data_IF_070830239589
#
_entry.id   IF_070830239589
#
_cell.length_a   1.000
_cell.length_b   1.000
_cell.length_c   1.000
_cell.angle_alpha   90.00
_cell.angle_beta   90.00
_cell.angle_gamma   90.00
#
_symmetry.space_group_name_H-M   'P 1'
#
loop_
_entity.id
_entity.type
_entity.pdbx_description
1 polymer ?
#
# COMPACT_ATOMS: atom_id res chain seq x y z
N UNK A 1 1.58 33.43 -0.90
CA UNK A 1 1.26 31.77 -0.86
C UNK A 1 2.57 31.27 -0.83
N UNK A 2 3.24 31.24 -1.90
CA UNK A 2 4.68 29.94 -1.68
C UNK A 2 5.06 30.68 -0.30
N UNK A 3 5.94 31.67 0.11
CA UNK A 3 6.47 32.55 1.23
C UNK A 3 5.57 31.62 2.73
N UNK A 4 4.80 31.45 2.40
CA UNK A 4 4.19 30.87 3.74
C UNK A 4 3.80 29.40 3.93
N UNK A 5 4.34 28.85 2.48
CA UNK A 5 4.48 27.48 2.23
C UNK A 5 5.30 27.12 2.89
N UNK A 6 6.52 27.45 2.39
CA UNK A 6 7.96 27.73 2.35
C UNK A 6 8.34 27.33 3.79
N UNK A 7 7.59 28.53 4.52
CA UNK A 7 8.04 28.81 5.87
C UNK A 7 7.45 28.01 7.06
N UNK A 8 6.45 27.47 6.92
CA UNK A 8 6.17 26.30 7.67
C UNK A 8 6.57 25.22 7.29
N UNK A 9 6.66 24.54 5.79
CA UNK A 9 7.33 23.85 5.65
C UNK A 9 8.66 23.42 6.36
N UNK A 10 9.47 24.78 6.17
CA UNK A 10 11.10 24.94 6.48
C UNK A 10 11.31 24.44 7.68
N UNK A 11 10.29 25.37 8.74
CA UNK A 11 10.49 25.71 10.36
C UNK A 11 10.11 23.77 10.68
N UNK A 12 8.90 22.78 10.27
CA UNK A 12 9.01 21.04 9.93
C UNK A 12 9.89 20.56 9.68
N UNK A 13 10.30 21.24 8.57
CA UNK A 13 11.64 20.57 7.70
C UNK A 13 12.76 20.57 8.41
N UNK A 14 13.05 21.73 9.16
CA UNK A 14 14.33 22.53 9.76
C UNK A 14 14.31 21.53 11.46
N UNK A 15 13.09 20.94 11.94
CA UNK A 15 12.73 20.13 13.13
C UNK A 15 13.02 18.67 12.81
N UNK A 16 12.36 18.05 11.78
CA UNK A 16 12.67 16.75 11.26
C UNK A 16 14.33 16.53 10.85
N UNK A 17 14.69 17.47 9.69
CA UNK A 17 15.67 17.21 9.30
C UNK A 17 17.18 17.62 10.26
N UNK A 18 17.44 18.39 11.46
CA UNK A 18 17.60 18.74 12.74
C UNK A 18 17.55 17.14 13.56
N UNK A 19 16.34 16.58 13.70
CA UNK A 19 15.89 15.13 14.12
C UNK A 19 16.78 14.31 13.17
N UNK A 20 17.05 14.27 11.79
CA UNK A 20 17.61 13.06 11.07
C UNK A 20 18.55 12.87 10.99
N UNK A 21 19.30 14.65 11.00
CA UNK A 21 20.96 14.83 11.38
C UNK A 21 21.33 13.89 12.70
N UNK A 22 20.53 14.43 13.26
CA UNK A 22 21.19 13.53 14.82
C UNK A 22 21.00 12.56 14.83
N UNK A 23 20.61 11.83 13.77
CA UNK A 23 20.29 10.41 13.73
C UNK A 23 21.27 10.09 12.86
N UNK A 24 21.76 10.70 11.83
CA UNK A 24 22.71 10.49 10.41
C UNK A 24 24.28 10.13 10.81
N UNK A 25 24.66 10.77 12.48
CA UNK A 25 26.35 9.94 12.70
C UNK A 25 26.41 9.11 12.93
N UNK A 26 25.22 7.89 12.34
CA UNK A 26 25.36 6.60 12.86
C UNK A 26 26.27 5.80 12.08
N UNK A 27 26.03 6.11 10.30
CA UNK A 27 26.76 5.03 9.78
C UNK A 27 27.91 5.52 9.10
N UNK A 28 28.60 6.96 9.46
CA UNK A 28 29.70 7.26 9.06
C UNK A 28 30.81 6.92 9.67
N UNK A 29 30.96 6.38 10.80
CA UNK A 29 31.87 5.79 11.82
C UNK A 29 32.48 4.28 12.22
N UNK A 30 32.75 4.05 10.94
CA UNK A 30 33.67 3.08 11.01
C UNK A 30 34.96 2.42 9.72
N UNK A 31 35.08 3.79 9.20
CA UNK A 31 36.37 4.41 8.42
C UNK A 31 36.98 5.42 8.22
N UNK A 32 37.86 5.50 9.49
CA UNK A 32 39.05 6.44 9.36
C UNK A 32 39.95 5.44 9.79
N UNK A 33 40.33 5.22 8.71
CA UNK A 33 42.03 4.60 8.99
C UNK A 33 43.02 5.36 8.52
N UNK A 34 43.57 6.52 9.26
CA UNK A 34 44.59 7.23 8.92
C UNK A 34 45.59 7.35 9.71
N UNK A 35 47.15 6.83 9.71
CA UNK A 35 48.04 6.14 10.17
C UNK A 35 48.60 7.29 11.35
N UNK A 36 48.50 8.25 11.35
CA UNK A 36 49.33 9.59 12.47
C UNK A 36 49.46 10.01 13.41
N UNK A 37 47.58 10.04 13.73
CA UNK A 37 47.33 10.50 15.32
C UNK A 37 46.64 9.70 15.76
N UNK A 38 47.75 9.27 17.44
CA UNK A 38 47.58 8.87 18.52
C UNK A 38 46.91 9.15 18.76
N UNK A 39 46.01 10.09 18.93
CA UNK A 39 44.57 10.78 20.07
C UNK A 39 44.26 9.54 20.60
N UNK A 40 43.92 9.02 21.69
CA UNK A 40 43.49 8.13 22.69
C UNK A 40 41.96 8.55 22.25
N UNK A 41 41.54 7.51 21.21
CA UNK A 41 40.05 7.36 20.89
C UNK A 41 39.49 6.86 22.40
N UNK A 42 38.72 7.89 22.55
CA UNK A 42 37.94 7.81 23.80
C UNK A 42 37.09 6.03 23.67
N UNK A 43 37.44 5.51 25.46
CA UNK A 43 37.12 4.68 25.54
C UNK A 43 35.55 3.40 25.08
N UNK A 44 35.17 3.28 24.26
CA UNK A 44 34.04 2.48 23.80
C UNK A 44 32.81 3.18 24.90
N UNK A 45 32.93 2.81 26.25
CA UNK A 45 32.36 3.40 27.38
C UNK A 45 32.01 4.99 27.33
N UNK A 46 32.96 5.66 26.86
CA UNK A 46 32.73 7.23 26.91
C UNK A 46 31.44 7.54 25.75
N UNK A 47 31.35 7.01 24.80
CA UNK A 47 30.64 6.70 23.37
C UNK A 47 29.15 6.41 23.64
N UNK A 48 29.17 4.93 24.96
CA UNK A 48 28.11 4.35 25.27
C UNK A 48 27.40 5.65 25.91
N UNK A 49 27.62 6.11 27.22
CA UNK A 49 27.80 6.99 28.27
C UNK A 49 26.74 8.01 27.45
N UNK A 50 27.64 8.50 26.18
CA UNK A 50 27.12 9.64 25.29
C UNK A 50 26.05 9.45 24.27
N UNK A 51 25.47 8.23 23.99
CA UNK A 51 24.39 8.06 23.50
C UNK A 51 23.15 7.64 23.64
N UNK A 52 23.37 7.37 25.86
CA UNK A 52 22.33 6.89 26.55
C UNK A 52 21.92 8.29 27.20
N UNK A 53 22.74 9.59 26.92
CA UNK A 53 22.19 10.24 27.55
C UNK A 53 21.62 11.20 26.46
N UNK A 54 22.39 11.37 25.17
CA UNK A 54 21.70 11.79 23.52
C UNK A 54 19.88 11.07 23.88
N UNK A 55 20.08 9.79 23.94
CA UNK A 55 18.88 9.25 23.63
C UNK A 55 17.56 9.57 24.25
N UNK A 56 18.05 9.68 25.87
CA UNK A 56 17.63 10.27 26.87
C UNK A 56 16.96 11.68 26.74
N UNK A 57 18.02 12.69 26.51
CA UNK A 57 17.32 13.75 25.84
C UNK A 57 16.16 14.30 25.03
N UNK A 58 16.82 12.65 23.69
CA UNK A 58 15.58 13.18 22.45
C UNK A 58 14.37 12.42 23.13
N UNK A 59 14.32 11.36 24.08
CA UNK A 59 13.19 10.86 24.35
C UNK A 59 12.32 11.82 25.65
N UNK A 60 13.33 12.91 26.22
CA UNK A 60 12.86 13.78 26.75
C UNK A 60 11.73 14.98 26.11
N UNK A 61 12.53 15.34 25.62
CA UNK A 61 12.61 16.50 23.88
C UNK A 61 11.55 16.40 22.91
N UNK A 62 12.08 15.28 22.41
CA UNK A 62 11.29 15.11 20.76
C UNK A 62 9.74 15.06 20.77
N UNK A 63 9.16 13.59 21.80
CA UNK A 63 7.60 13.57 21.39
C UNK A 63 7.11 15.09 22.32
N UNK A 64 7.06 15.88 22.95
CA UNK A 64 6.32 16.98 23.46
C UNK A 64 7.11 18.44 22.14
N UNK A 65 7.70 17.95 21.75
CA UNK A 65 7.94 18.93 20.83
C UNK A 65 7.34 19.15 19.61
N UNK A 66 7.52 17.98 19.22
CA UNK A 66 6.68 17.28 17.88
C UNK A 66 5.29 17.30 17.76
N UNK A 67 4.86 17.21 18.87
CA UNK A 67 3.69 17.31 19.42
C UNK A 67 3.17 19.02 19.03
N UNK A 68 3.72 19.87 20.17
CA UNK A 68 3.56 21.03 19.74
C UNK A 68 3.65 22.06 18.22
N UNK A 69 4.92 21.22 17.77
CA UNK A 69 4.65 21.78 16.69
C UNK A 69 3.71 21.50 15.20
N UNK A 70 3.45 20.12 15.19
CA UNK A 70 2.27 19.55 15.07
C UNK A 70 1.00 20.66 15.15
N UNK A 71 0.80 20.49 15.89
CA UNK A 71 -0.55 21.12 16.68
C UNK A 71 -0.51 23.01 15.87
N UNK A 72 0.34 23.44 16.23
CA UNK A 72 0.84 24.37 15.87
C UNK A 72 0.57 24.72 13.84
N UNK A 73 1.34 23.74 13.77
CA UNK A 73 1.33 23.56 12.37
C UNK A 73 0.18 22.67 11.44
N UNK A 74 -0.05 22.59 12.18
CA UNK A 74 -1.92 21.96 11.67
C UNK A 74 -2.81 22.37 11.09
N UNK A 75 -2.91 23.47 11.24
CA UNK A 75 -3.99 24.46 10.48
C UNK A 75 -3.62 25.20 8.74
N UNK A 76 -2.28 25.44 9.14
CA UNK A 76 -1.67 25.65 7.80
C UNK A 76 -1.77 24.58 7.23
N UNK A 77 -1.09 23.58 7.67
CA UNK A 77 -0.60 22.40 6.36
C UNK A 77 -2.53 22.00 6.19
N UNK A 78 -3.36 22.00 7.12
CA UNK A 78 -4.59 21.96 6.17
C UNK A 78 -4.84 22.36 5.00
N UNK A 79 -4.48 23.94 5.08
CA UNK A 79 -4.83 24.89 4.39
C UNK A 79 -3.89 24.44 2.85
N UNK A 80 -2.34 24.17 3.02
CA UNK A 80 -1.81 24.22 2.08
C UNK A 80 -2.11 23.25 1.59
N UNK A 81 -2.42 21.35 1.75
CA UNK A 81 -3.31 20.23 1.31
C UNK A 81 -4.77 20.46 0.53
N UNK A 82 -5.01 22.11 0.76
CA UNK A 82 -6.52 22.00 0.37
C UNK A 82 -6.09 22.73 -0.65
N UNK A 83 -4.95 23.56 -0.72
CA UNK A 83 -4.90 24.57 -1.96
C UNK A 83 -4.00 23.53 -2.69
N UNK A 84 -3.11 22.59 -2.76
CA UNK A 84 -2.90 21.78 -3.21
C UNK A 84 -3.63 20.49 -4.08
N UNK A 85 -4.62 20.17 -3.24
CA UNK A 85 -5.88 18.97 -3.67
C UNK A 85 -6.85 20.14 -4.64
N UNK A 86 -7.05 21.64 -4.52
CA UNK A 86 -7.78 22.20 -5.56
C UNK A 86 -7.17 22.67 -6.64
N UNK A 87 -5.77 22.46 -6.75
CA UNK A 87 -5.41 23.26 -8.16
C UNK A 87 -4.85 21.88 -8.76
N UNK A 88 -4.31 20.20 -8.29
CA UNK A 88 -4.42 18.89 -8.83
C UNK A 88 -5.93 18.46 -9.20
N UNK A 89 -7.36 19.33 -8.64
CA UNK A 89 -8.21 18.69 -9.23
C UNK A 89 -8.71 19.52 -10.35
N UNK A 90 -8.02 20.53 -10.71
CA UNK A 90 -7.98 21.28 -11.92
C UNK A 90 -7.37 20.73 -12.89
N UNK A 91 -6.49 20.67 -12.47
CA UNK A 91 -4.77 20.43 -13.72
C UNK A 91 -5.09 18.64 -13.61
N UNK A 92 -5.79 17.79 -12.74
CA UNK A 92 -6.31 16.29 -13.08
C UNK A 92 -5.47 15.71 -14.57
N UNK A 93 -4.37 14.66 -14.40
CA UNK A 93 -4.11 13.71 -15.66
C UNK A 93 -5.69 13.38 -16.25
N UNK A 94 -5.74 13.93 -17.46
CA UNK A 94 -5.88 13.02 -18.89
C UNK A 94 -5.86 11.90 -19.35
N UNK A 95 -6.52 11.25 -19.49
CA UNK A 95 -6.26 9.33 -19.55
C UNK A 95 -6.65 9.35 -21.07
N UNK A 96 -7.59 10.63 -21.76
CA UNK A 96 -7.32 9.71 -23.20
C UNK A 96 -6.52 9.19 -23.95
N UNK A 97 -6.50 8.28 -24.28
CA UNK A 97 -5.64 7.24 -25.46
C UNK A 97 -4.24 7.25 -24.33
N UNK A 98 -4.11 7.32 -22.81
CA UNK A 98 -3.36 6.47 -22.20
C UNK A 98 -3.09 5.43 -21.92
N UNK A 99 -2.20 4.64 -21.42
CA UNK A 99 -1.79 3.19 -21.30
C UNK A 99 -1.93 2.68 -19.64
N UNK A 100 -2.87 1.80 -19.57
CA UNK A 100 -2.77 1.71 -17.89
C UNK A 100 -2.66 -0.79 -17.86
N UNK A 101 -1.78 -0.49 -16.92
CA UNK A 101 -1.82 -1.90 -16.68
C UNK A 101 -2.91 -2.57 -15.26
N UNK A 102 -3.75 -3.40 -15.48
CA UNK A 102 -4.59 -3.64 -14.45
C UNK A 102 -4.14 -5.10 -14.24
N UNK A 103 -3.77 -5.46 -12.93
CA UNK A 103 -3.57 -6.76 -12.13
C UNK A 103 -4.01 -6.90 -11.55
N UNK A 104 -4.74 -8.58 -11.57
CA UNK A 104 -5.82 -8.45 -10.89
C UNK A 104 -7.46 -8.33 -11.05
N UNK A 105 -7.68 -7.40 -12.45
CA UNK A 105 -8.87 -7.23 -13.53
C UNK A 105 -9.86 -8.46 -13.73
N UNK A 106 -9.59 -9.57 -12.93
CA UNK A 106 -10.83 -10.50 -13.70
C UNK A 106 -11.73 -10.24 -12.46
N UNK A 107 -11.97 -9.78 -10.94
CA UNK A 107 -13.03 -10.02 -9.96
C UNK A 107 -13.17 -8.29 -9.42
N UNK A 108 -13.81 -8.31 -8.97
CA UNK A 108 -13.60 -7.49 -7.17
C UNK A 108 -12.96 -5.87 -7.54
N UNK A 109 -12.18 -5.13 -6.86
CA UNK A 109 -12.06 -3.93 -6.89
C UNK A 109 -11.11 -3.30 -8.40
N UNK A 110 -10.67 -4.73 -8.81
CA UNK A 110 -9.55 -4.77 -10.28
C UNK A 110 -10.85 -3.93 -11.54
N UNK A 111 -12.02 -5.08 -11.33
CA UNK A 111 -12.72 -5.10 -12.29
C UNK A 111 -13.37 -3.95 -12.58
N UNK A 112 -13.61 -2.76 -11.49
CA UNK A 112 -14.23 -1.67 -11.32
C UNK A 112 -13.30 -0.75 -11.43
N UNK A 113 -11.83 -0.72 -11.31
CA UNK A 113 -11.28 0.28 -12.12
C UNK A 113 -10.90 0.31 -13.66
N UNK A 114 -11.00 -1.31 -13.74
CA UNK A 114 -10.71 -0.77 -15.40
C UNK A 114 -11.90 -0.54 -15.79
N UNK A 115 -13.26 -0.45 -15.22
CA UNK A 115 -14.86 0.34 -15.70
C UNK A 115 -14.35 1.84 -15.49
N UNK A 116 -13.46 2.38 -14.28
CA UNK A 116 -13.34 3.76 -14.17
C UNK A 116 -12.03 4.08 -14.85
N UNK A 117 -11.38 3.78 -15.21
CA UNK A 117 -10.42 3.91 -16.42
C UNK A 117 -10.62 3.81 -17.94
N UNK A 118 -11.58 3.41 -18.39
CA UNK A 118 -12.53 2.97 -19.89
C UNK A 118 -13.67 4.21 -19.68
N UNK A 119 -14.24 4.96 -18.89
CA UNK A 119 -14.88 5.48 -18.92
C UNK A 119 -13.47 7.07 -19.00
N UNK A 120 -13.08 7.21 -19.48
CA UNK A 120 -11.58 7.82 -19.16
C UNK A 120 -10.84 7.97 -20.77
N UNK A 121 -11.65 6.85 -21.50
CA UNK A 121 -10.94 6.46 -22.95
C UNK A 121 -9.87 5.79 -22.26
N UNK A 122 -9.08 5.29 -21.60
CA UNK A 122 -7.83 5.32 -21.60
C UNK A 122 -7.89 3.69 -22.58
N UNK A 123 -6.82 3.29 -23.04
CA UNK A 123 -6.21 1.68 -23.33
C UNK A 123 -5.53 0.89 -22.73
N UNK A 124 -6.60 -0.14 -22.06
CA UNK A 124 -6.19 -0.86 -20.98
C UNK A 124 -5.48 -2.27 -21.34
N UNK A 125 -4.75 -2.74 -20.20
CA UNK A 125 -4.15 -4.29 -20.57
C UNK A 125 -4.64 -4.76 -19.07
N UNK A 126 -5.49 -5.67 -19.12
CA UNK A 126 -6.00 -6.40 -17.65
C UNK A 126 -5.55 -7.63 -17.82
N UNK A 127 -4.86 -8.05 -17.08
CA UNK A 127 -4.07 -9.43 -16.43
C UNK A 127 -4.80 -10.24 -15.26
N UNK A 128 -5.12 -11.29 -15.69
CA UNK A 128 -5.58 -12.11 -14.68
C UNK A 128 -5.02 -13.30 -14.85
N UNK A 129 -5.09 -14.38 -14.16
CA UNK A 129 -4.50 -15.86 -14.26
C UNK A 129 -5.80 -16.57 -15.28
N UNK A 130 -6.76 -15.99 -15.06
CA UNK A 130 -7.66 -16.58 -16.07
C UNK A 130 -8.83 -16.03 -17.23
N UNK A 131 -8.14 -16.26 -17.93
CA UNK A 131 -8.01 -15.31 -19.53
C UNK A 131 -10.00 -14.68 -19.83
N UNK A 132 -10.67 -16.47 -19.93
CA UNK A 132 -11.71 -16.46 -19.89
C UNK A 132 -12.82 -14.93 -19.21
N UNK A 133 -12.84 -15.25 -17.96
CA UNK A 133 -12.91 -14.29 -16.99
C UNK A 133 -13.18 -12.39 -17.72
N UNK A 134 -11.64 -12.38 -18.27
CA UNK A 134 -11.40 -11.07 -18.71
C UNK A 134 -12.01 -10.71 -20.05
N UNK A 135 -12.71 -11.94 -20.49
CA UNK A 135 -13.23 -11.69 -21.98
C UNK A 135 -14.38 -11.12 -22.04
N UNK A 136 -15.17 -10.76 -21.18
CA UNK A 136 -16.44 -9.88 -21.05
C UNK A 136 -16.48 -8.83 -20.11
N UNK A 137 -15.31 -8.46 -19.30
CA UNK A 137 -14.38 -7.50 -18.60
C UNK A 137 -13.92 -6.70 -19.97
N UNK A 138 -13.28 -7.00 -20.94
CA UNK A 138 -12.82 -6.47 -21.92
C UNK A 138 -14.14 -5.89 -22.56
N UNK A 139 -14.79 -6.54 -22.73
CA UNK A 139 -16.15 -6.25 -23.91
C UNK A 139 -16.63 -4.96 -22.97
N UNK A 140 -17.36 -5.47 -21.92
CA UNK A 140 -17.55 -4.06 -21.16
C UNK A 140 -16.84 -2.72 -20.87
N UNK A 141 -15.68 -3.06 -20.45
CA UNK A 141 -14.50 -1.92 -20.95
C UNK A 141 -14.69 -0.84 -22.58
N UNK A 142 -14.69 -1.69 -23.34
CA UNK A 142 -14.80 -1.39 -24.83
C UNK A 142 -16.13 -0.68 -24.61
N UNK A 143 -16.96 -1.16 -24.40
CA UNK A 143 -18.86 -0.33 -24.30
C UNK A 143 -18.79 0.66 -23.42
N UNK A 144 -17.32 0.96 -22.55
CA UNK A 144 -17.47 2.43 -21.37
C UNK A 144 -17.09 3.22 -21.97
N UNK A 145 -16.10 2.75 -22.91
CA UNK A 145 -15.54 3.83 -24.07
C UNK A 145 -14.16 3.83 -24.15
N UNK A 146 -13.34 2.53 -23.57
CA UNK A 146 -11.99 1.86 -23.65
C UNK A 146 -11.40 2.10 -25.04
N UNK A 147 -10.59 2.65 -25.59
CA UNK A 147 -10.22 2.84 -26.86
C UNK A 147 -9.79 1.66 -27.14
N UNK A 148 -8.69 0.92 -26.76
CA UNK A 148 -8.29 -0.13 -27.15
C UNK A 148 -8.69 -1.25 -25.76
N UNK A 149 -8.13 -2.20 -25.52
CA UNK A 149 -8.28 -3.13 -24.90
C UNK A 149 -8.08 -4.54 -25.25
N UNK A 150 -6.94 -5.04 -24.35
CA UNK A 150 -5.71 -6.38 -24.67
C UNK A 150 -6.06 -6.96 -23.24
N UNK A 151 -6.15 -8.37 -23.21
CA UNK A 151 -6.26 -9.34 -22.31
C UNK A 151 -5.20 -10.49 -22.01
N UNK A 152 -4.29 -10.77 -20.94
CA UNK A 152 -3.27 -12.24 -21.08
C UNK A 152 -3.35 -12.53 -19.63
N UNK A 153 -3.24 -13.56 -20.02
CA UNK A 153 -3.32 -14.79 -18.83
C UNK A 153 -2.10 -14.37 -18.21
N UNK A 154 -1.58 -14.54 -17.06
CA UNK A 154 -0.09 -13.89 -16.10
C UNK A 154 -0.57 -14.69 -14.87
N UNK A 155 0.61 -15.05 -13.98
CA UNK A 155 0.39 -15.32 -12.53
C UNK A 155 1.31 -14.55 -12.68
N UNK A 156 1.09 -12.83 -11.40
CA UNK A 156 2.46 -11.84 -11.29
C UNK A 156 2.84 -12.33 -9.77
N UNK A 157 2.76 -13.34 -9.31
CA UNK A 157 3.78 -14.25 -8.71
C UNK A 157 5.35 -15.10 -8.92
N UNK A 158 4.87 -14.91 -10.70
CA UNK A 158 5.83 -15.00 -11.35
C UNK A 158 6.66 -13.89 -12.47
N UNK A 159 8.10 -13.60 -12.05
CA UNK A 159 8.48 -12.41 -12.47
C UNK A 159 8.85 -12.26 -14.72
N UNK A 160 8.65 -13.42 -14.90
CA UNK A 160 8.66 -14.28 -16.55
C UNK A 160 7.29 -13.32 -17.16
N UNK A 161 6.11 -13.86 -16.39
CA UNK A 161 5.13 -13.37 -16.41
C UNK A 161 4.90 -11.82 -16.37
N UNK A 162 5.05 -11.59 -15.78
CA UNK A 162 5.23 -9.90 -15.41
C UNK A 162 6.05 -9.17 -16.20
N UNK A 163 7.21 -9.73 -17.39
CA UNK A 163 8.04 -9.40 -18.16
C UNK A 163 7.21 -9.62 -19.89
N UNK A 164 6.51 -10.88 -19.63
CA UNK A 164 5.82 -10.88 -20.71
C UNK A 164 4.53 -9.90 -20.84
N UNK A 165 3.72 -9.58 -19.96
CA UNK A 165 2.27 -8.67 -20.05
C UNK A 165 2.92 -7.23 -19.78
N UNK A 166 4.21 -6.94 -19.64
CA UNK A 166 4.63 -5.50 -19.39
C UNK A 166 4.62 -5.30 -20.92
N UNK A 167 6.34 -6.57 -21.73
CA UNK A 167 6.66 -5.87 -22.90
C UNK A 167 5.64 -5.85 -24.24
N UNK A 168 4.71 -7.08 -24.03
CA UNK A 168 3.72 -7.54 -24.93
C UNK A 168 2.62 -6.12 -24.96
N UNK A 169 2.20 -5.04 -23.92
CA UNK A 169 1.92 -3.60 -23.32
C UNK A 169 2.73 -2.77 -24.35
N UNK A 170 4.17 -2.79 -23.91
CA UNK A 170 4.58 -1.95 -24.75
C UNK A 170 5.01 -2.29 -26.63
N UNK A 171 4.97 -3.68 -26.62
CA UNK A 171 4.72 -4.02 -28.22
C UNK A 171 3.63 -3.69 -28.95
N UNK A 172 2.36 -3.21 -28.08
CA UNK A 172 0.75 -3.18 -28.80
C UNK A 172 0.81 -1.51 -28.86
N UNK A 173 1.22 -0.90 -27.76
CA UNK A 173 0.86 0.91 -27.39
C UNK A 173 1.75 1.57 -27.40
N UNK A 174 3.11 0.85 -27.02
CA UNK A 174 4.23 2.19 -27.69
C UNK A 174 5.02 2.62 -25.84
N UNK A 175 3.92 2.45 -24.59
CA UNK A 175 4.08 3.23 -23.71
C UNK A 175 3.16 2.34 -22.17
N UNK A 176 3.98 2.82 -21.22
CA UNK A 176 2.73 2.63 -19.55
C UNK A 176 2.97 3.36 -19.57
N UNK A 177 2.03 3.84 -18.77
CA UNK A 177 1.14 5.82 -17.83
C UNK A 177 1.15 5.16 -16.77
N UNK A 178 0.13 4.17 -16.56
CA UNK A 178 -0.37 3.84 -15.10
C UNK A 178 0.02 2.31 -14.89
N UNK A 179 0.26 1.54 -13.80
CA UNK A 179 0.52 0.24 -13.52
C UNK A 179 -0.50 0.56 -12.30
N UNK A 180 -1.34 -0.70 -12.05
CA UNK A 180 -2.31 -0.96 -11.10
C UNK A 180 -2.26 -2.42 -10.71
N UNK A 181 -1.89 -2.37 -9.15
CA UNK A 181 -2.20 -3.70 -8.71
C UNK A 181 -2.69 -4.00 -7.64
N UNK A 182 -4.01 -4.35 -8.03
CA UNK A 182 -4.97 -4.93 -7.30
C UNK A 182 -5.23 -6.46 -6.69
N UNK A 183 -4.09 -7.20 -7.41
CA UNK A 183 -4.04 -8.83 -6.50
C UNK A 183 -3.88 -8.53 -4.90
N UNK A 184 -5.09 -9.56 -4.86
CA UNK A 184 -5.11 -9.41 -3.02
C UNK A 184 -5.58 -11.22 -3.18
N UNK A 185 -4.97 -11.86 -1.50
CA UNK A 185 -5.27 -12.56 -1.20
C UNK A 185 -5.43 -12.89 0.46
N UNK A 186 -6.92 -12.80 0.49
CA UNK A 186 -7.38 -12.87 2.20
C UNK A 186 -7.03 -14.34 2.39
N UNK A 187 -7.37 -14.39 4.18
CA UNK A 187 -7.66 -15.29 4.78
C UNK A 187 -8.27 -15.23 6.05
N UNK A 188 -8.98 -16.24 6.72
CA UNK A 188 -9.91 -15.74 8.29
C UNK A 188 -10.19 -17.09 9.29
N UNK A 189 -8.51 -16.83 9.88
CA UNK A 189 -8.52 -18.15 10.77
C UNK A 189 -7.59 -17.40 11.80
N UNK A 190 -7.88 -18.12 12.90
CA UNK A 190 -6.65 -17.73 14.36
C UNK A 190 -5.37 -18.35 13.49
N UNK A 191 -4.28 -17.53 14.07
CA UNK A 191 -2.99 -18.46 13.59
C UNK A 191 -2.84 -19.80 14.37
N UNK A 192 -3.37 -20.21 15.29
CA UNK A 192 -3.45 -21.56 16.02
C UNK A 192 -4.45 -22.93 15.49
N UNK A 193 -5.43 -21.96 14.62
CA UNK A 193 -6.43 -23.01 14.10
C UNK A 193 -5.88 -22.76 12.24
N UNK A 194 -4.34 -22.86 12.29
CA UNK A 194 -4.22 -23.23 10.82
C UNK A 194 -3.52 -25.18 10.87
N UNK A 195 -4.25 -25.50 10.07
CA UNK A 195 -3.93 -26.83 9.66
C UNK A 195 -2.96 -26.58 8.82
N UNK A 196 -2.55 -25.94 7.63
CA UNK A 196 -1.44 -25.93 6.59
C UNK A 196 -1.40 -24.83 6.68
N UNK A 197 0.89 -25.09 6.69
CA UNK A 197 1.64 -24.12 6.70
C UNK A 197 1.87 -23.58 5.17
N UNK A 198 1.69 -24.96 4.33
CA UNK A 198 2.21 -24.70 3.05
C UNK A 198 1.21 -23.21 2.40
N UNK A 199 0.46 -22.72 2.78
CA UNK A 199 -0.47 -21.27 2.31
C UNK A 199 0.28 -20.17 2.96
N UNK A 200 1.17 -20.19 4.04
CA UNK A 200 1.50 -19.30 4.50
C UNK A 200 2.45 -18.52 3.67
N UNK A 201 3.36 -18.83 2.56
CA UNK A 201 4.16 -18.53 1.59
C UNK A 201 3.62 -17.69 0.85
N UNK A 202 2.37 -18.32 -0.18
CA UNK A 202 1.05 -18.40 -1.18
C UNK A 202 0.72 -16.93 -0.41
N UNK A 203 0.48 -16.57 0.68
CA UNK A 203 -0.27 -15.48 1.03
C UNK A 203 0.44 -14.12 1.16
N UNK A 204 1.69 -14.46 1.40
CA UNK A 204 2.95 -13.22 1.28
C UNK A 204 3.17 -13.21 -0.33
N UNK A 205 3.38 -14.24 -1.11
CA UNK A 205 3.82 -14.23 -2.45
C UNK A 205 2.87 -13.32 -3.31
N UNK A 206 1.69 -13.67 -3.40
CA UNK A 206 0.24 -12.84 -3.64
C UNK A 206 0.13 -11.50 -3.50
N UNK A 207 0.21 -11.22 -1.92
CA UNK A 207 0.07 -9.61 -1.23
C UNK A 207 1.20 -8.87 -1.11
N UNK A 208 2.24 -9.67 -1.56
CA UNK A 208 3.60 -8.94 -1.83
C UNK A 208 4.38 -8.74 -2.95
N UNK A 209 4.72 -10.05 -3.29
CA UNK A 209 5.31 -9.86 -4.79
C UNK A 209 4.80 -10.04 -6.15
N UNK A 210 3.59 -10.55 -5.76
CA UNK A 210 3.10 -10.29 -7.37
C UNK A 210 1.97 -8.90 -7.54
N UNK A 211 2.85 -7.71 -6.40
CA UNK A 211 3.01 -6.08 -6.69
C UNK A 211 4.25 -5.75 -6.88
N UNK A 212 5.46 -6.35 -6.22
CA UNK A 212 6.77 -6.10 -6.69
C UNK A 212 7.29 -6.24 -7.51
N UNK A 213 6.65 -7.53 -8.40
CA UNK A 213 7.48 -7.87 -9.82
C UNK A 213 7.00 -7.16 -10.87
N UNK A 214 5.58 -6.75 -10.89
CA UNK A 214 4.71 -6.07 -11.87
C UNK A 214 5.61 -4.70 -12.23
N UNK A 215 5.70 -4.06 -10.66
CA UNK A 215 6.21 -2.68 -10.69
C UNK A 215 8.11 -2.56 -10.86
N UNK A 216 8.54 -3.67 -10.68
CA UNK A 216 10.14 -4.16 -11.03
C UNK A 216 10.40 -4.10 -12.48
N UNK A 217 9.47 -5.02 -13.29
CA UNK A 217 9.40 -4.74 -14.60
C UNK A 217 8.76 -3.51 -15.40
N UNK A 218 7.98 -2.69 -14.97
CA UNK A 218 7.19 -2.00 -15.35
C UNK A 218 8.01 -0.42 -15.04
N UNK A 219 8.91 -0.36 -14.44
CA UNK A 219 9.17 0.64 -13.66
C UNK A 219 9.97 1.73 -14.74
N UNK A 220 10.64 0.88 -15.38
CA UNK A 220 11.60 2.07 -16.61
C UNK A 220 11.03 2.35 -17.78
N UNK A 221 9.70 2.04 -18.19
CA UNK A 221 8.76 2.51 -18.86
C UNK A 221 7.59 3.95 -18.59
N UNK A 222 7.47 3.37 -17.04
CA UNK A 222 6.93 4.77 -15.73
C UNK A 222 7.66 5.62 -16.57
N UNK A 223 9.00 5.70 -15.67
CA UNK A 223 9.90 7.12 -16.01
C UNK A 223 9.75 7.67 -17.09
N UNK A 224 9.54 6.94 -18.43
CA UNK A 224 10.00 7.66 -19.73
C UNK A 224 8.31 7.97 -19.57
N UNK A 225 7.15 8.01 -19.01
CA UNK A 225 5.81 8.30 -19.15
C UNK A 225 6.26 9.72 -18.01
N UNK A 226 6.69 9.29 -17.19
CA UNK A 226 6.22 10.13 -16.05
C UNK A 226 4.94 9.39 -15.50
N UNK A 227 4.54 8.23 -15.47
CA UNK A 227 3.29 7.68 -14.96
C UNK A 227 2.94 7.17 -13.43
N UNK A 228 2.57 6.45 -12.82
CA UNK A 228 2.32 6.28 -11.70
C UNK A 228 1.76 4.64 -11.54
N UNK A 229 2.36 4.28 -10.51
CA UNK A 229 1.65 3.11 -9.41
C UNK A 229 1.09 2.84 -8.49
N UNK A 230 -0.03 2.40 -8.83
CA UNK A 230 -1.34 2.85 -7.93
C UNK A 230 -1.08 0.86 -7.08
N UNK A 231 -1.57 0.94 -5.77
CA UNK A 231 -1.54 -0.26 -4.94
C UNK A 231 -2.80 -0.32 -4.37
N UNK A 232 -3.39 -1.45 -4.60
CA UNK A 232 -4.70 -1.76 -3.39
C UNK A 232 -3.87 -2.22 -2.02
N UNK A 233 -3.80 -1.58 -1.09
CA UNK A 233 -3.52 -2.20 0.58
C UNK A 233 -5.42 -1.91 1.14
N UNK A 234 -4.68 -2.26 2.64
CA UNK A 234 -5.76 -2.58 3.35
C UNK A 234 -5.70 -1.92 4.54
N UNK A 235 -6.69 -1.73 5.15
CA UNK A 235 -6.64 -0.78 6.69
C UNK A 235 -5.75 -1.78 7.91
N UNK A 236 -5.85 -2.94 7.28
CA UNK A 236 -5.06 -4.30 8.47
C UNK A 236 -3.74 -4.03 8.14
N UNK A 237 -3.53 -2.84 7.20
CA UNK A 237 -1.90 -2.68 7.05
C UNK A 237 -1.04 -1.97 8.39
N UNK A 238 -2.08 -1.39 9.21
CA UNK A 238 -1.80 -1.03 10.49
C UNK A 238 -2.66 -1.23 11.27
N UNK A 239 -4.11 -1.63 11.03
CA UNK A 239 -4.67 -2.34 12.18
C UNK A 239 -4.41 -3.68 12.25
N UNK A 240 -4.67 -4.32 13.57
CA UNK A 240 -3.61 -5.94 13.86
C UNK A 240 -5.39 -6.20 14.24
N UNK A 241 -6.52 -6.43 13.00
CA UNK A 241 -6.85 -7.61 13.10
C UNK A 241 -6.94 -8.93 13.42
N UNK A 242 -7.72 -9.04 14.47
CA UNK A 242 -7.57 -10.57 14.70
C UNK A 242 -8.24 -11.71 13.59
N UNK A 243 -7.96 -12.59 13.55
CA UNK A 243 -7.70 -13.68 12.25
C UNK A 243 -7.28 -13.33 10.81
N UNK A 244 -6.51 -12.13 10.52
CA UNK A 244 -6.03 -11.78 9.79
C UNK A 244 -4.46 -12.14 9.26
N UNK A 245 -3.90 -12.19 10.66
CA UNK A 245 -2.30 -12.03 10.74
C UNK A 245 -1.42 -11.75 9.80
N UNK A 246 -1.49 -13.45 9.07
CA UNK A 246 -0.53 -13.09 7.68
C UNK A 246 -0.51 -11.77 7.07
N UNK A 247 -2.11 -12.02 6.15
CA UNK A 247 -2.57 -10.93 5.67
C UNK A 247 -2.63 -9.40 6.06
N UNK A 248 -2.28 -9.14 7.29
CA UNK A 248 -2.06 -7.80 7.79
C UNK A 248 -0.29 -7.93 7.66
N UNK A 249 0.50 -8.13 8.03
CA UNK A 249 1.67 -8.44 7.85
C UNK A 249 2.38 -8.32 6.51
N UNK A 250 1.67 -9.07 5.48
CA UNK A 250 1.88 -8.69 3.95
C UNK A 250 1.34 -7.65 3.59
N UNK A 251 0.29 -7.17 3.61
CA UNK A 251 0.11 -5.37 3.71
C UNK A 251 0.71 -4.67 3.96
N UNK A 252 0.74 -4.76 5.33
CA UNK A 252 1.93 -3.45 5.98
C UNK A 252 3.33 -3.88 5.12
N UNK A 253 3.83 -5.40 5.24
CA UNK A 253 5.31 -4.96 4.05
C UNK A 253 5.18 -4.13 2.77
N UNK A 254 3.56 -4.70 2.21
CA UNK A 254 3.47 -3.78 0.97
C UNK A 254 3.53 -2.05 0.80
N UNK A 255 2.96 -1.48 1.67
CA UNK A 255 2.52 -0.60 2.32
C UNK A 255 4.10 0.05 2.55
N UNK A 256 4.96 -0.28 3.42
CA UNK A 256 6.44 0.32 3.54
C UNK A 256 7.10 0.61 2.54
N UNK A 257 6.90 -0.99 1.97
CA UNK A 257 8.13 -0.74 0.52
C UNK A 257 7.48 0.14 -0.46
N UNK A 258 6.10 1.14 -0.82
CA UNK A 258 5.65 1.44 -1.86
C UNK A 258 6.30 2.77 -1.50
N UNK A 259 6.21 3.16 0.27
CA UNK A 259 5.94 4.37 0.94
C UNK A 259 7.76 4.73 0.63
N UNK A 260 9.15 3.48 0.78
CA UNK A 260 10.42 3.68 0.98
C UNK A 260 10.21 4.30 -0.50
N UNK A 261 9.83 3.05 -1.99
CA UNK A 261 10.31 3.68 -2.84
C UNK A 261 9.62 4.95 -3.35
N UNK A 262 8.88 5.45 -2.66
CA UNK A 262 8.40 6.90 -3.00
C UNK A 262 9.32 7.98 -3.37
N UNK A 263 10.13 7.47 -1.96
CA UNK A 263 11.37 8.40 -1.85
C UNK A 263 12.42 8.22 -2.37
N UNK A 264 12.80 6.85 -3.14
CA UNK A 264 13.49 6.37 -4.21
C UNK A 264 13.74 6.60 -5.59
N UNK A 265 12.47 7.30 -5.63
CA UNK A 265 12.03 7.42 -7.24
C UNK A 265 11.85 8.98 -7.55
N UNK A 266 12.24 9.75 -6.53
CA UNK A 266 12.06 11.06 -6.29
C UNK A 266 10.72 11.96 -6.92
N UNK A 267 10.06 11.30 -7.30
CA UNK A 267 8.28 11.90 -7.77
C UNK A 267 8.71 11.75 -9.09
N UNK A 268 9.50 11.25 -9.55
CA UNK A 268 9.11 11.27 -11.38
C UNK A 268 8.40 10.26 -11.50
N UNK A 269 8.08 8.92 -11.11
CA UNK A 269 6.90 8.02 -11.10
C UNK A 269 6.00 8.26 -9.95
N UNK A 270 4.71 8.57 -9.71
CA UNK A 270 4.01 8.68 -8.42
C UNK A 270 3.45 7.80 -7.86
N UNK A 271 3.43 7.76 -6.83
CA UNK A 271 2.58 6.46 -6.19
C UNK A 271 1.14 6.42 -4.92
N UNK A 272 0.65 5.78 -5.75
CA UNK A 272 -1.09 5.95 -4.75
C UNK A 272 -0.92 4.76 -4.39
N UNK A 273 -1.22 4.82 -2.78
CA UNK A 273 -1.12 3.82 -2.05
C UNK A 273 -3.11 3.94 -1.78
N UNK A 274 -3.93 3.19 -2.53
CA UNK A 274 -5.48 2.67 -2.04
C UNK A 274 -5.57 2.14 -1.24
N UNK A 275 -5.98 2.41 0.20
CA UNK A 275 -6.65 1.73 1.62
C UNK A 275 -8.26 1.56 1.36
N UNK A 276 -8.02 0.32 1.49
CA UNK A 276 -9.67 0.03 1.58
C UNK A 276 -9.62 -0.21 3.38
N UNK A 277 -11.18 0.09 4.23
CA UNK A 277 -11.64 -0.73 5.24
C UNK A 277 -12.26 -1.73 4.96
N UNK A 278 -13.57 -2.76 5.31
CA UNK A 278 -14.45 -3.75 5.18
C UNK A 278 -15.01 -3.16 3.76
N UNK A 279 -14.76 -3.33 2.72
CA UNK A 279 -15.83 -3.45 1.11
C UNK A 279 -16.08 -4.64 1.26
N UNK A 280 -17.57 -4.95 1.36
CA UNK A 280 -17.81 -6.06 1.28
C UNK A 280 -17.57 -7.09 0.30
N UNK A 281 -16.64 -6.82 -0.68
CA UNK A 281 -16.16 -7.58 -1.91
C UNK A 281 -15.02 -8.47 -1.40
N UNK A 282 -14.12 -8.47 -1.07
CA UNK A 282 -12.49 -8.86 -1.24
C UNK A 282 -12.49 -10.23 0.08
N UNK A 283 -13.19 -9.82 1.11
CA UNK A 283 -12.92 -11.16 1.87
C UNK A 283 -13.92 -12.10 2.36
N UNK A 284 -15.44 -12.06 2.07
CA UNK A 284 -16.29 -12.53 1.88
C UNK A 284 -16.66 -13.72 1.20
N UNK A 285 -15.60 -14.11 -0.17
CA UNK A 285 -16.19 -14.83 -0.75
C UNK A 285 -15.20 -16.20 -1.39
N UNK A 286 -13.88 -15.43 -1.18
CA UNK A 286 -12.69 -16.56 -1.51
C UNK A 286 -12.75 -16.93 -0.03
N UNK A 287 -13.13 -17.68 0.94
CA UNK A 287 -13.12 -18.26 1.92
C UNK A 287 -12.15 -18.97 2.25
N UNK A 288 -10.95 -19.58 2.96
CA UNK A 288 -10.69 -20.58 3.72
C UNK A 288 -11.75 -20.30 5.29
N UNK A 289 -12.44 -20.99 4.49
CA UNK A 289 -13.38 -21.33 5.68
C UNK A 289 -13.00 -22.60 6.29
N UNK A 290 -12.39 -22.60 7.30
CA UNK A 290 -12.64 -24.33 8.26
C UNK A 290 -14.30 -24.27 8.42
N UNK A 291 -14.82 -24.59 7.89
CA UNK A 291 -16.02 -25.76 8.32
C UNK A 291 -15.76 -26.70 8.72
N UNK A 292 -16.49 -27.31 10.14
CA UNK A 292 -15.76 -28.46 11.42
C UNK A 292 -16.01 -28.98 10.64
N UNK A 293 -14.43 -29.62 10.22
CA UNK A 293 -14.03 -31.08 9.79
C UNK A 293 -13.17 -30.92 8.23
N UNK A 294 -13.20 -29.81 7.62
CA UNK A 294 -13.38 -29.55 6.34
C UNK A 294 -11.58 -29.49 5.92
N UNK A 295 -10.84 -29.96 5.58
CA UNK A 295 -9.20 -29.68 4.99
C UNK A 295 -9.55 -28.18 4.66
N UNK A 296 -8.41 -27.46 4.46
CA UNK A 296 -8.39 -26.37 3.37
C UNK A 296 -8.35 -26.49 1.97
N UNK A 297 -9.33 -26.81 1.49
CA UNK A 297 -9.56 -26.74 -0.09
C UNK A 297 -9.52 -25.44 -0.42
N UNK A 298 -8.11 -25.33 -0.88
CA UNK A 298 -8.03 -24.47 -2.05
C UNK A 298 -9.26 -24.28 -3.54
N UNK A 299 -10.28 -23.85 -3.21
CA UNK A 299 -10.93 -23.49 -4.73
C UNK A 299 -11.38 -22.28 -5.10
N UNK A 300 -10.24 -21.97 -6.19
CA UNK A 300 -10.55 -20.59 -6.90
C UNK A 300 -11.44 -20.52 -7.53
N UNK A 301 -12.57 -21.68 -7.59
CA UNK A 301 -13.84 -20.91 -8.18
C UNK A 301 -14.65 -20.04 -8.00
N UNK A 302 -14.33 -19.72 -6.41
CA UNK A 302 -15.04 -18.78 -5.77
C UNK A 302 -14.84 -17.09 -5.99
N UNK A 303 -13.99 -16.59 -6.89
CA UNK A 303 -13.77 -15.19 -8.03
C UNK A 303 -15.13 -14.80 -8.20
N UNK A 304 -16.40 -14.79 -6.95
CA UNK A 304 -17.58 -14.39 -7.54
C UNK A 304 -18.04 -12.91 -7.83
N UNK A 305 -18.59 -12.49 -9.16
CA UNK A 305 -18.88 -11.40 -9.39
C UNK A 305 -19.02 -10.32 -8.54
N UNK A 306 -18.56 -9.17 -8.32
CA UNK A 306 -18.59 -8.02 -6.89
C UNK A 306 -19.73 -6.88 -7.77
N UNK A 307 -20.97 -6.70 -7.27
CA UNK A 307 -21.60 -5.91 -7.50
C UNK A 307 -22.15 -4.93 -6.12
N UNK A 308 -21.66 -3.76 -5.54
CA UNK A 308 -22.15 -3.54 -4.65
C UNK A 308 -21.79 -2.08 -4.34
N UNK A 309 -22.54 -1.22 -4.27
CA UNK A 309 -22.39 0.29 -3.99
C UNK A 309 -20.38 0.95 -3.59
N UNK A 310 -20.24 0.25 -2.48
CA UNK A 310 -19.22 0.61 -1.74
C UNK A 310 -18.19 0.51 -3.11
N UNK A 311 -17.84 -0.73 -3.48
CA UNK A 311 -16.85 -1.07 -4.37
C UNK A 311 -16.65 -0.31 -5.29
N UNK A 312 -17.49 -0.08 -6.42
CA UNK A 312 -17.26 1.26 -7.68
C UNK A 312 -17.37 2.65 -6.92
N UNK A 313 -17.48 2.89 -5.76
CA UNK A 313 -17.13 4.03 -5.16
C UNK A 313 -15.76 4.40 -4.57
N UNK A 314 -15.48 3.29 -4.08
CA UNK A 314 -13.82 3.26 -3.73
C UNK A 314 -12.83 3.06 -5.26
N UNK A 315 -13.46 2.53 -6.14
CA UNK A 315 -12.96 2.17 -7.92
C UNK A 315 -12.70 3.57 -7.87
N UNK A 316 -13.62 4.60 -8.07
CA UNK A 316 -14.13 5.53 -8.87
C UNK A 316 -12.84 6.92 -7.81
N UNK A 317 -13.03 6.55 -6.30
CA UNK A 317 -12.01 7.55 -5.64
C UNK A 317 -10.37 6.97 -5.98
N UNK A 318 -10.54 5.50 -6.43
CA UNK A 318 -9.15 5.22 -6.56
C UNK A 318 -8.39 5.90 -8.02
N UNK A 319 -9.10 5.84 -8.81
CA UNK A 319 -9.24 6.27 -10.00
C UNK A 319 -8.73 8.09 -10.49
N UNK A 320 -9.96 8.66 -9.74
CA UNK A 320 -9.96 9.83 -9.86
C UNK A 320 -8.49 10.06 -8.74
N UNK A 321 -8.27 9.85 -7.56
CA UNK A 321 -7.42 10.37 -6.63
C UNK A 321 -5.33 10.04 -7.27
N UNK A 322 -5.44 8.81 -7.94
CA UNK A 322 -4.61 8.78 -9.44
C UNK A 322 -4.36 9.69 -10.13
N UNK A 323 -5.27 9.80 -11.02
CA UNK A 323 -5.51 11.04 -11.63
C UNK A 323 -4.89 12.47 -11.20
N UNK A 324 -5.21 12.71 -10.09
CA UNK A 324 -4.99 14.12 -9.30
C UNK A 324 -3.56 14.08 -8.82
N UNK A 325 -2.89 12.98 -8.63
CA UNK A 325 -1.94 13.08 -7.98
C UNK A 325 -1.57 12.60 -6.54
N UNK A 326 -2.67 11.91 -6.11
CA UNK A 326 -3.07 11.96 -4.50
C UNK A 326 -2.12 10.65 -3.83
N UNK A 327 -0.93 10.78 -2.77
CA UNK A 327 -0.49 9.89 -2.60
C UNK A 327 -0.84 8.57 -2.14
N UNK A 328 -2.68 9.21 -1.17
CA UNK A 328 -3.31 8.33 -0.29
C UNK A 328 -4.98 8.32 -0.78
N UNK A 329 -5.33 7.62 -1.32
CA UNK A 329 -6.45 6.98 -1.29
C UNK A 329 -7.21 6.31 0.05
N UNK A 330 -8.28 6.32 0.66
CA UNK A 330 -8.57 6.27 1.67
C UNK A 330 -10.21 5.87 1.71
N UNK A 331 -11.04 4.67 2.05
CA UNK A 331 -12.31 4.38 2.10
C UNK A 331 -12.57 3.27 3.01
N UNK A 332 -13.87 3.57 3.49
CA UNK A 332 -14.35 4.47 4.37
C UNK A 332 -12.92 5.61 5.19
N UNK A 333 -12.52 6.65 4.85
CA UNK A 333 -11.81 7.30 5.40
C UNK A 333 -11.67 7.43 6.92
N UNK A 334 -12.85 7.23 7.53
CA UNK A 334 -12.89 7.57 9.00
C UNK A 334 -12.01 6.44 10.16
N UNK A 335 -11.36 5.44 9.31
CA UNK A 335 -10.28 4.07 9.47
C UNK A 335 -8.94 4.56 9.89
N UNK A 336 -8.94 6.51 9.72
CA UNK A 336 -7.55 6.77 9.96
C UNK A 336 -7.81 7.05 11.64
N UNK A 337 -8.79 7.18 12.68
CA UNK A 337 -8.83 7.32 13.67
C UNK A 337 -8.53 6.30 14.89
N UNK A 338 -8.39 5.29 14.20
CA UNK A 338 -8.19 3.82 14.63
C UNK A 338 -6.37 3.98 14.86
N UNK A 339 -5.57 4.13 13.71
CA UNK A 339 -4.08 5.14 13.80
C UNK A 339 -3.79 6.47 15.21
N UNK A 340 -4.68 6.84 15.54
CA UNK A 340 -4.27 7.61 16.93
C UNK A 340 -4.70 6.90 18.11
N UNK A 341 -6.00 5.71 17.74
CA UNK A 341 -6.06 4.91 19.47
C UNK A 341 -4.69 4.39 19.38
N UNK A 342 -4.19 3.27 17.97
CA UNK A 342 -2.64 2.63 18.17
C UNK A 342 -1.88 2.98 18.83
N UNK A 343 -1.67 4.66 18.46
CA UNK A 343 -0.72 5.54 19.27
C UNK A 343 -0.52 6.22 20.30
N UNK A 344 -1.87 6.76 21.01
CA UNK A 344 -1.76 7.31 22.15
C UNK A 344 -2.67 6.35 22.95
N UNK A 345 -3.69 5.41 22.84
CA UNK A 345 -4.41 4.77 23.44
C UNK A 345 -4.74 3.24 22.74
N UNK A 346 -3.17 2.54 22.69
CA UNK A 346 -3.23 0.85 22.45
C UNK A 346 -3.75 0.10 23.40
N UNK A 347 -4.43 0.21 24.65
CA UNK A 347 -5.22 -0.46 25.54
C UNK A 347 -6.54 -0.29 25.00
N UNK A 348 -7.17 0.59 24.60
CA UNK A 348 -8.17 0.95 24.34
C UNK A 348 -8.98 0.27 22.98
N UNK A 349 -7.52 -0.19 22.15
CA UNK A 349 -7.90 -0.52 21.05
C UNK A 349 -7.72 -2.58 20.94
N UNK A 350 -6.84 -2.69 22.04
CA UNK A 350 -6.72 -4.05 22.83
C UNK A 350 -8.31 -4.73 22.98
N UNK A 351 -8.66 -3.56 23.97
CA UNK A 351 -10.08 -3.66 24.74
C UNK A 351 -11.16 -4.11 23.81
N UNK A 352 -11.26 -2.68 22.37
CA UNK A 352 -12.17 -3.38 21.36
C UNK A 352 -12.16 -4.90 20.83
N UNK A 353 -10.67 -5.19 20.63
CA UNK A 353 -10.71 -6.14 19.26
C UNK A 353 -10.98 -7.42 20.31
N UNK A 354 -10.30 -8.04 21.96
CA UNK A 354 -10.20 -8.45 22.46
C UNK A 354 -11.94 -8.99 22.70
N UNK A 355 -13.51 -8.29 22.75
CA UNK A 355 -14.61 -7.94 22.38
C UNK A 355 -14.91 -8.20 21.26
N UNK A 356 -14.47 -8.04 20.23
CA UNK A 356 -14.79 -8.96 19.00
C UNK A 356 -13.97 -10.52 18.79
N UNK A 357 -13.19 -10.68 19.14
CA UNK A 357 -12.98 -12.32 19.52
C UNK A 357 -13.45 -12.47 20.42
N UNK A 358 -14.95 -13.16 20.31
CA UNK A 358 -15.93 -13.76 21.24
C UNK A 358 -14.76 -15.47 20.92
N UNK A 359 -14.36 -15.91 22.33
CA UNK A 359 -14.51 -16.80 22.54
C UNK A 359 -15.17 -18.35 21.87
N UNK A 360 -15.31 -18.46 20.81
CA UNK A 360 -15.73 -19.46 19.95
C UNK A 360 -14.39 -20.32 19.77
N UNK A 361 -14.20 -21.50 20.49
CA UNK A 361 -13.86 -22.57 20.24
C UNK A 361 -12.00 -22.49 21.37
N UNK A 362 -11.98 -22.48 22.58
CA UNK A 362 -11.01 -22.55 23.29
C UNK A 362 -11.35 -23.71 24.66
N UNK A 363 -11.01 -24.45 25.30
CA UNK A 363 -11.60 -25.61 26.11
C UNK A 363 -12.31 -26.45 26.13
N UNK A 364 -13.06 -27.05 24.95
CA UNK A 364 -13.85 -28.49 25.26
C UNK A 364 -12.78 -29.58 24.72
N UNK A 365 -11.64 -29.74 25.40
CA UNK A 365 -11.32 -31.29 25.45
C UNK A 365 -10.04 -31.05 25.91
N UNK A 366 -9.13 -32.01 27.07
CA UNK A 366 -8.53 -32.17 27.77
C UNK A 366 -8.33 -31.60 29.10
N UNK A 367 -9.45 -32.03 29.69
CA UNK A 367 -8.98 -32.30 31.62
C UNK A 367 -10.27 -33.04 31.75
N UNK A 368 -10.45 -34.00 31.66
CA UNK A 368 -10.78 -35.40 32.53
C UNK A 368 -9.83 -36.36 31.84
#
# INVERSE_FOLDING_TARGET
MMSLHIHVCSQLFFYLHVIITLFKPLHLHVQLTHPLFSLSIPSQLFIEEAMDFLNFLLNLLVPPGSMITLAFSWPALCFLNFCEWLCNSIYGEDMDNKVVIITGASSGIGEQIAYEYALRRANLTLVARREHRLRGIAENAKRLGARHVMIMAADVVKEDDCRRFVNETINVFGRVDHLVNTVSLGHTFCFEEATDTSVFPVLLDINFWGNVYPTFVALPYLHQSNGRIIINASVESWLPMPRMSLYAAAKAALVNFYETLRFELKDEVGITIATHGWIGSEMTRGKFMLEEGAEMQWKEEREVQVTGGPVEEFARLIVSGACRGDAYVKFPSWYDVFLLYRVFAPRVLNWAFRLLISPQGTRGASLM
#
